data_IF_039193894693
#
_entry.id   IF_039193894693
#
_cell.length_a   1.000
_cell.length_b   1.000
_cell.length_c   1.000
_cell.angle_alpha   90.00
_cell.angle_beta   90.00
_cell.angle_gamma   90.00
#
_symmetry.space_group_name_H-M   'P 1'
#
loop_
_entity.id
_entity.type
_entity.pdbx_description
1 polymer ?
#
# COMPACT_ATOMS: atom_id res chain seq x y z
N UNK A 1 1.38 1.55 -10.55
CA UNK A 1 1.91 1.11 -9.07
C UNK A 1 1.84 -0.44 -8.52
N UNK A 2 0.70 -0.98 -9.22
CA UNK A 2 0.17 -2.28 -8.74
C UNK A 2 1.25 -3.17 -9.82
N UNK A 3 1.60 -3.51 -10.72
CA UNK A 3 2.37 -4.06 -11.87
C UNK A 3 3.51 -4.04 -10.95
N UNK A 4 4.47 -2.77 -10.68
CA UNK A 4 5.60 -2.63 -10.30
C UNK A 4 5.97 -3.23 -9.22
N UNK A 5 4.74 -3.29 -8.06
CA UNK A 5 5.15 -4.02 -6.53
C UNK A 5 5.17 -5.55 -6.99
N UNK A 6 3.99 -5.76 -7.73
CA UNK A 6 3.82 -7.30 -8.56
C UNK A 6 5.07 -7.63 -8.94
N UNK A 7 5.78 -7.19 -9.99
CA UNK A 7 7.27 -7.19 -10.14
C UNK A 7 8.10 -7.65 -9.70
N UNK A 8 8.01 -6.51 -8.57
CA UNK A 8 9.38 -6.80 -7.35
C UNK A 8 9.02 -7.75 -6.63
N UNK A 9 8.12 -9.11 -6.85
CA UNK A 9 7.66 -10.17 -5.86
C UNK A 9 6.81 -9.73 -4.66
N UNK A 10 6.55 -8.56 -4.78
CA UNK A 10 5.43 -8.27 -3.57
C UNK A 10 3.77 -8.78 -4.05
N UNK A 11 3.02 -9.65 -2.88
CA UNK A 11 2.07 -9.61 -3.58
C UNK A 11 1.19 -8.70 -3.26
N UNK A 12 0.44 -8.02 -4.02
CA UNK A 12 -0.23 -6.30 -4.58
C UNK A 12 -1.90 -6.97 -5.07
N UNK A 13 -2.40 -6.32 -4.45
CA UNK A 13 -4.05 -6.97 -5.01
C UNK A 13 -4.75 -5.05 -5.50
N UNK A 14 -4.62 -4.97 -6.45
CA UNK A 14 -5.32 -3.56 -6.83
C UNK A 14 -7.00 -3.39 -7.04
N UNK A 15 -7.49 -2.74 -5.42
CA UNK A 15 -8.68 -2.77 -5.33
C UNK A 15 -9.17 -1.20 -5.70
N UNK A 16 -9.99 -1.02 -6.92
CA UNK A 16 -10.37 -0.63 -8.14
C UNK A 16 -12.02 -0.05 -7.90
N UNK A 17 -12.36 -0.82 -6.78
CA UNK A 17 -14.11 -0.56 -7.08
C UNK A 17 -14.29 1.02 -6.18
N UNK A 18 -15.66 1.41 -6.84
CA UNK A 18 -15.75 2.40 -6.77
C UNK A 18 -16.75 2.45 -4.94
N UNK A 19 -15.85 2.31 -3.94
CA UNK A 19 -16.45 1.64 -2.55
C UNK A 19 -15.87 2.68 -1.43
N UNK A 20 -17.11 3.16 -0.78
CA UNK A 20 -16.31 3.95 0.50
C UNK A 20 -15.07 3.54 0.62
N UNK A 21 -14.29 4.63 1.15
CA UNK A 21 -12.83 4.27 1.62
C UNK A 21 -12.77 3.49 3.27
N UNK A 22 -13.90 4.01 4.22
CA UNK A 22 -13.89 3.13 5.27
C UNK A 22 -14.02 2.28 5.10
N UNK A 23 -14.75 1.26 4.07
CA UNK A 23 -15.22 0.00 3.74
C UNK A 23 -13.79 -0.87 3.13
N UNK A 24 -13.23 -0.36 2.52
CA UNK A 24 -11.88 -0.62 1.79
C UNK A 24 -11.43 -0.85 3.46
N UNK A 25 -10.63 0.16 4.07
CA UNK A 25 -9.82 0.05 4.86
C UNK A 25 -10.42 -1.25 5.96
N UNK A 26 -11.76 -1.34 6.43
CA UNK A 26 -12.02 -2.19 7.18
C UNK A 26 -11.98 -3.68 6.24
N UNK A 27 -12.30 -4.02 5.33
CA UNK A 27 -12.23 -4.89 4.35
C UNK A 27 -10.44 -5.46 4.52
N UNK A 28 -9.22 -4.35 4.43
CA UNK A 28 -7.83 -4.67 4.20
C UNK A 28 -7.37 -4.98 5.93
N UNK A 29 -8.15 -4.35 6.40
CA UNK A 29 -8.01 -5.27 8.35
C UNK A 29 -8.69 -6.39 8.33
N UNK A 30 -9.77 -6.71 8.00
CA UNK A 30 -10.09 -7.96 7.97
C UNK A 30 -9.48 -9.12 7.25
N UNK A 31 -8.80 -8.70 6.25
CA UNK A 31 -8.23 -9.70 5.44
C UNK A 31 -6.38 -9.77 6.33
N UNK A 32 -6.08 -9.13 7.34
CA UNK A 32 -5.29 -8.91 7.97
C UNK A 32 -3.81 -7.78 7.35
N UNK A 33 -3.88 -7.48 6.37
CA UNK A 33 -3.12 -6.95 5.63
C UNK A 33 -2.42 -5.92 5.91
N UNK A 34 -1.14 -5.99 5.69
CA UNK A 34 -0.32 -5.15 6.85
C UNK A 34 -0.34 -3.67 6.31
N UNK A 35 -0.22 -3.39 5.09
CA UNK A 35 -0.01 -2.46 4.54
C UNK A 35 -1.21 -2.05 3.72
N UNK A 36 -2.38 -0.96 3.71
CA UNK A 36 -3.47 -0.59 2.55
C UNK A 36 -2.40 0.84 1.91
N UNK A 37 -2.30 0.68 0.83
CA UNK A 37 -2.23 1.98 -0.09
C UNK A 37 -3.05 2.50 -1.28
N UNK A 38 -3.32 3.98 -0.32
CA UNK A 38 -4.24 5.12 -0.79
C UNK A 38 -3.28 5.91 -2.11
N UNK A 39 -4.06 5.68 -2.88
CA UNK A 39 -4.04 6.29 -4.39
C UNK A 39 -4.72 6.93 -5.38
N UNK A 40 -4.90 8.12 -4.56
CA UNK A 40 -5.90 9.18 -5.36
C UNK A 40 -5.25 9.92 -6.91
N UNK A 41 -5.94 10.77 -7.65
CA UNK A 41 -5.93 11.58 -9.09
C UNK A 41 -4.48 11.82 -8.75
N UNK A 42 -4.27 12.98 -7.64
CA UNK A 42 -3.16 13.62 -7.08
C UNK A 42 -2.21 12.80 -6.90
N UNK A 43 -1.96 11.92 -5.90
CA UNK A 43 -0.80 10.67 -6.35
C UNK A 43 -0.53 9.62 -7.53
N UNK A 44 -1.48 9.58 -8.27
CA UNK A 44 -1.48 9.03 -9.12
C UNK A 44 -0.82 9.59 -10.44
N UNK A 45 -1.04 11.14 -10.68
CA UNK A 45 -0.11 12.34 -11.16
C UNK A 45 0.95 12.32 -11.01
N UNK A 46 1.70 12.30 -9.80
CA UNK A 46 2.89 12.53 -8.77
C UNK A 46 3.48 11.15 -8.83
N UNK A 47 3.22 10.19 -9.05
CA UNK A 47 3.69 9.14 -8.70
C UNK A 47 4.08 8.59 -7.17
N UNK A 48 3.50 9.13 -6.31
CA UNK A 48 3.05 8.93 -5.04
C UNK A 48 2.27 8.06 -4.66
N UNK A 49 2.42 7.28 -2.88
CA UNK A 49 1.05 6.51 -2.67
C UNK A 49 1.28 7.24 -1.05
N UNK A 50 0.36 7.04 -0.59
CA UNK A 50 -0.05 6.85 0.83
C UNK A 50 -0.07 5.14 1.47
N UNK A 51 0.95 4.94 2.33
CA UNK A 51 0.88 4.08 2.74
C UNK A 51 -0.09 4.09 4.18
N UNK A 52 -0.72 2.66 4.05
CA UNK A 52 -1.26 2.68 5.87
C UNK A 52 -1.01 1.87 6.36
N UNK A 53 -0.57 1.55 7.50
CA UNK A 53 -0.22 0.12 8.61
C UNK A 53 -1.38 -0.78 9.14
N UNK A 54 -1.90 -1.73 9.37
CA UNK A 54 -2.53 -2.12 9.93
C UNK A 54 -2.39 -2.03 11.37
N UNK A 55 -2.99 -1.24 12.06
CA UNK A 55 -3.00 -0.66 13.58
C UNK A 55 -3.21 0.75 13.62
N UNK A 56 -3.65 1.42 12.58
CA UNK A 56 -4.26 3.01 12.38
C UNK A 56 -3.28 3.89 11.93
N UNK A 57 -2.09 3.66 12.22
CA UNK A 57 -0.77 4.12 11.52
C UNK A 57 -0.85 4.71 10.16
N UNK A 58 -1.05 5.90 10.44
CA UNK A 58 -0.71 6.94 8.39
C UNK A 58 0.74 6.95 8.25
N UNK A 59 1.15 6.45 7.00
CA UNK A 59 2.41 7.36 6.91
C UNK A 59 2.59 8.83 5.84
N UNK A 60 3.48 9.42 5.77
CA UNK A 60 3.43 10.09 5.12
C UNK A 60 3.52 9.52 3.21
N UNK A 61 3.11 10.35 2.46
CA UNK A 61 2.33 10.14 1.16
C UNK A 61 4.01 10.24 0.83
N UNK A 62 4.88 8.92 -0.18
CA UNK A 62 5.70 8.76 -0.55
C UNK A 62 5.92 8.04 -1.79
N UNK A 63 7.24 8.60 -2.70
CA UNK A 63 7.39 7.86 -4.15
C UNK A 63 7.03 6.50 -4.39
N UNK A 64 6.09 5.84 -5.17
CA UNK A 64 6.20 4.50 -5.32
C UNK A 64 7.54 3.79 -4.84
N UNK A 65 8.56 4.09 -5.82
CA UNK A 65 9.64 3.66 -5.83
C UNK A 65 10.64 4.11 -4.19
N UNK A 66 10.28 4.57 -3.64
CA UNK A 66 10.88 4.78 -2.01
C UNK A 66 9.69 3.95 -1.53
N UNK A 67 8.45 3.62 -1.72
CA UNK A 67 7.95 2.55 -0.72
C UNK A 67 8.33 1.14 -1.07
N UNK A 68 8.26 1.19 -2.69
CA UNK A 68 8.98 -0.34 -2.57
C UNK A 68 10.29 -0.54 -2.44
N UNK A 69 11.17 0.46 -1.97
CA UNK A 69 12.58 -0.08 -1.19
C UNK A 69 12.48 -0.38 0.24
N UNK A 70 11.41 0.38 0.84
CA UNK A 70 10.97 0.17 1.94
C UNK A 70 10.04 -0.88 2.63
N UNK A 71 9.70 -0.99 1.35
CA UNK A 71 8.96 -2.47 1.13
C UNK A 71 9.86 -3.87 1.43
N UNK A 72 11.02 -3.72 0.71
CA UNK A 72 12.36 -4.44 0.46
C UNK A 72 13.05 -4.74 1.42
N UNK A 73 13.27 -3.36 2.13
CA UNK A 73 13.95 -3.39 3.66
C UNK A 73 12.97 -4.28 4.94
N UNK A 74 11.69 -3.81 4.96
CA UNK A 74 10.75 -4.23 5.74
C UNK A 74 10.18 -5.82 5.99
N UNK A 75 10.30 -6.49 4.10
CA UNK A 75 10.23 -7.81 4.15
C UNK A 75 11.33 -8.79 4.59
N UNK A 76 12.24 -8.01 4.07
CA UNK A 76 13.56 -8.41 5.23
C UNK A 76 14.20 -8.86 6.00
N UNK A 77 13.68 -7.70 6.95
CA UNK A 77 13.74 -8.04 8.17
C UNK A 77 12.35 -8.53 8.82
N UNK A 78 11.35 -8.55 8.38
CA UNK A 78 10.14 -9.25 9.21
C UNK A 78 10.43 -10.79 9.14
N UNK A 79 11.44 -11.37 9.24
CA UNK A 79 11.12 -12.83 8.95
C UNK A 79 11.20 -13.12 10.79
N UNK A 80 10.66 -13.24 11.45
CA UNK A 80 10.35 -13.51 12.82
C UNK A 80 9.10 -13.77 13.44
#
# INVERSE_FOLDING_TARGET
VVAKLRGAGFRVEGDYRNEKLGYKIRESQLNKVPYALVVGEREASQQTVSPRRRGGEQLPPMGVEEFLDRLRGESANRTE
#
